data_IF_112893416967
#
_entry.id   IF_112893416967
#
_cell.length_a   1.000
_cell.length_b   1.000
_cell.length_c   1.000
_cell.angle_alpha   90.00
_cell.angle_beta   90.00
_cell.angle_gamma   90.00
#
_symmetry.space_group_name_H-M   'P 1'
#
loop_
_entity.id
_entity.type
_entity.pdbx_description
1 polymer ?
#
# COMPACT_ATOMS: atom_id res chain seq x y z
N UNK A 1 6.97 -14.33 -17.43
CA UNK A 1 6.83 -13.93 -15.72
C UNK A 1 5.94 -13.88 -15.07
N UNK A 2 5.17 -14.93 -14.44
CA UNK A 2 4.21 -14.52 -13.78
C UNK A 2 4.12 -13.31 -12.53
N UNK A 3 3.06 -12.49 -12.61
CA UNK A 3 3.09 -11.55 -11.80
C UNK A 3 2.85 -11.70 -10.32
N UNK A 4 1.92 -13.00 -10.34
CA UNK A 4 1.36 -13.43 -9.29
C UNK A 4 1.97 -14.94 -9.05
N UNK A 5 2.64 -15.29 -8.09
CA UNK A 5 3.42 -16.98 -8.12
C UNK A 5 2.24 -17.93 -7.23
N UNK A 6 2.01 -18.92 -7.48
CA UNK A 6 1.24 -19.68 -6.55
C UNK A 6 1.80 -20.20 -4.99
N UNK A 7 3.17 -20.33 -4.90
CA UNK A 7 3.41 -19.91 -3.98
C UNK A 7 3.49 -18.61 -2.78
N UNK A 8 3.28 -17.68 -3.10
CA UNK A 8 3.75 -16.13 -2.18
C UNK A 8 2.18 -16.02 -1.38
N UNK A 9 2.35 -15.46 -0.42
CA UNK A 9 1.66 -14.94 1.09
C UNK A 9 1.31 -13.70 0.39
N UNK A 10 -0.21 -13.18 0.51
CA UNK A 10 -0.67 -12.22 0.50
C UNK A 10 -0.80 -11.17 2.16
N UNK A 11 0.13 -11.54 3.03
CA UNK A 11 -0.36 -11.36 4.39
C UNK A 11 0.57 -9.85 4.53
N UNK A 12 1.28 -9.06 3.59
CA UNK A 12 2.10 -8.03 3.93
C UNK A 12 1.10 -6.70 2.63
N UNK A 13 0.48 -7.49 2.32
CA UNK A 13 -0.94 -6.67 1.40
C UNK A 13 -1.60 -5.48 2.41
N UNK A 14 -2.15 -4.34 1.95
CA UNK A 14 -2.74 -3.64 2.23
C UNK A 14 -4.27 -3.91 2.34
N UNK A 15 -5.03 -4.12 3.54
CA UNK A 15 -6.46 -4.44 3.84
C UNK A 15 -7.49 -3.79 3.00
N UNK A 16 -6.89 -1.96 3.15
CA UNK A 16 -7.43 -0.86 2.82
C UNK A 16 -6.89 -0.15 1.31
N UNK A 17 -7.34 0.14 0.57
CA UNK A 17 -7.00 1.08 -0.80
C UNK A 17 -7.72 2.36 -0.80
N UNK A 18 -7.28 3.50 -0.82
CA UNK A 18 -7.78 4.70 -0.58
C UNK A 18 -7.92 5.39 -2.51
N UNK A 19 -8.63 5.15 -3.19
CA UNK A 19 -8.48 4.51 -5.01
C UNK A 19 -9.39 5.92 -4.93
N UNK A 20 -9.52 7.86 -4.60
CA UNK A 20 -9.74 8.50 -4.88
C UNK A 20 -11.55 9.22 -4.58
N UNK A 21 -11.79 10.41 -5.27
CA UNK A 21 -11.19 10.76 -6.59
C UNK A 21 -10.35 11.57 -6.21
N UNK A 22 -9.14 12.25 -6.91
CA UNK A 22 -8.41 13.31 -6.53
C UNK A 22 -9.15 14.59 -6.18
N UNK A 23 -8.64 15.68 -5.29
CA UNK A 23 -8.93 16.53 -4.74
C UNK A 23 -10.02 16.71 -3.55
N UNK A 24 -10.80 15.59 -3.69
CA UNK A 24 -11.75 15.66 -2.51
C UNK A 24 -11.01 14.80 -1.17
N UNK A 25 -9.67 15.74 -1.00
CA UNK A 25 -9.32 15.23 0.71
C UNK A 25 -8.87 13.64 1.03
N UNK A 26 -8.02 12.84 -0.27
CA UNK A 26 -7.50 11.63 0.11
C UNK A 26 -6.02 12.04 1.11
N UNK A 27 -5.88 12.96 0.58
CA UNK A 27 -4.70 12.87 1.65
C UNK A 27 -4.57 13.33 2.84
N UNK A 28 -6.02 14.23 3.51
CA UNK A 28 -6.80 14.26 4.05
C UNK A 28 -6.89 12.79 4.99
N UNK A 29 -7.94 12.20 4.50
CA UNK A 29 -8.22 11.00 4.94
C UNK A 29 -6.87 10.11 5.06
N UNK A 30 -5.95 9.98 4.52
CA UNK A 30 -4.19 9.36 4.64
C UNK A 30 -3.82 9.64 6.13
N UNK A 31 -3.44 11.05 6.40
CA UNK A 31 -2.96 11.81 7.35
C UNK A 31 -3.95 10.87 8.90
N UNK A 32 -5.18 11.56 8.37
CA UNK A 32 -6.34 10.73 9.49
C UNK A 32 -6.29 9.30 9.63
N UNK A 33 -6.16 8.49 8.98
CA UNK A 33 -5.99 6.84 9.26
C UNK A 33 -4.49 6.50 9.80
N UNK A 34 -3.69 7.49 9.48
CA UNK A 34 -2.03 6.94 9.99
C UNK A 34 -2.22 7.94 11.52
N UNK A 35 -2.68 8.30 12.12
CA UNK A 35 -3.40 8.79 13.71
C UNK A 35 -3.84 7.25 14.48
N UNK A 36 -4.28 6.78 13.82
CA UNK A 36 -4.98 5.63 14.82
C UNK A 36 -3.96 4.42 14.68
N UNK A 37 -3.93 3.90 15.89
CA UNK A 37 -2.92 2.85 16.20
C UNK A 37 -2.64 1.56 15.62
N UNK A 38 -3.76 0.98 15.38
CA UNK A 38 -4.04 -0.19 14.49
C UNK A 38 -3.75 -0.14 12.65
N UNK A 39 -3.65 1.05 12.24
CA UNK A 39 -3.55 1.10 11.13
C UNK A 39 -2.31 2.07 10.68
N UNK A 40 -1.47 1.21 9.98
CA UNK A 40 0.04 1.79 9.50
C UNK A 40 0.20 2.07 7.48
N UNK A 41 0.13 3.61 7.23
CA UNK A 41 0.48 3.09 5.73
C UNK A 41 1.95 2.73 5.10
N UNK A 42 1.51 2.69 4.03
CA UNK A 42 3.38 1.94 3.16
C UNK A 42 4.34 3.28 3.34
N UNK A 43 5.69 2.50 2.97
CA UNK A 43 6.79 3.35 3.17
C UNK A 43 6.47 4.26 1.70
N UNK A 44 7.10 5.89 1.72
CA UNK A 44 7.13 6.56 0.96
C UNK A 44 7.67 6.27 -0.16
N UNK A 45 7.24 6.66 -1.72
CA UNK A 45 7.91 6.21 -3.14
C UNK A 45 8.74 7.42 -2.49
N UNK A 46 10.20 7.47 -3.66
CA UNK A 46 10.62 8.35 -4.25
C UNK A 46 10.46 9.38 -5.09
N UNK A 47 9.34 9.16 -6.04
CA UNK A 47 9.02 9.38 -7.06
C UNK A 47 7.14 10.10 -6.79
N UNK A 48 6.93 9.66 -6.05
CA UNK A 48 5.01 9.76 -6.02
C UNK A 48 4.99 10.21 -4.44
N UNK A 49 6.12 9.93 -3.59
CA UNK A 49 5.75 10.59 -1.77
C UNK A 49 4.49 9.11 -1.32
N UNK A 50 3.61 10.13 -1.02
CA UNK A 50 2.62 8.68 -0.38
C UNK A 50 2.03 7.79 -0.94
N UNK A 51 1.82 8.23 -2.26
CA UNK A 51 1.17 7.09 -3.41
C UNK A 51 1.91 6.06 -4.23
N UNK A 52 2.00 4.49 -4.05
CA UNK A 52 2.42 3.51 -4.42
C UNK A 52 2.33 3.71 -6.03
N UNK A 53 1.38 4.13 -6.76
CA UNK A 53 1.27 4.02 -8.17
C UNK A 53 1.33 2.91 -8.54
N UNK A 54 0.68 1.50 -7.69
CA UNK A 54 1.11 0.54 -8.48
C UNK A 54 0.05 0.33 -9.44
N UNK A 55 -1.06 0.15 -9.08
CA UNK A 55 -2.31 0.05 -10.15
C UNK A 55 -2.20 1.11 -11.66
N UNK A 56 -1.39 1.91 -11.50
CA UNK A 56 -1.14 3.13 -12.98
C UNK A 56 -0.22 2.62 -13.66
N UNK A 57 -0.69 1.71 -14.18
CA UNK A 57 0.38 1.60 -15.46
C UNK A 57 1.53 1.03 -15.21
N UNK A 58 2.74 1.92 -15.28
CA UNK A 58 4.64 1.19 -15.58
C UNK A 58 4.78 0.67 -14.03
N UNK A 59 3.87 0.39 -12.96
CA UNK A 59 4.91 0.45 -12.09
C UNK A 59 4.22 -1.14 -11.32
N UNK A 60 3.41 -1.54 -11.88
CA UNK A 60 2.37 -3.40 -12.20
C UNK A 60 3.25 -4.39 -12.48
N UNK A 61 3.94 -3.90 -14.35
CA UNK A 61 5.15 -4.50 -14.74
C UNK A 61 6.39 -4.78 -13.95
N UNK A 62 6.65 -4.12 -12.47
CA UNK A 62 7.43 -3.99 -11.62
C UNK A 62 7.44 -5.41 -11.06
N UNK A 63 6.29 -5.76 -10.83
CA UNK A 63 5.33 -7.06 -10.23
C UNK A 63 5.50 -6.94 -8.67
N UNK A 64 4.85 -8.17 -8.39
CA UNK A 64 4.31 -7.78 -6.75
C UNK A 64 5.10 -7.72 -5.45
N UNK A 65 6.31 -8.24 -5.94
CA UNK A 65 7.04 -8.22 -4.84
C UNK A 65 7.77 -7.01 -4.67
N UNK A 66 7.96 -6.06 -5.72
CA UNK A 66 8.19 -4.51 -5.79
C UNK A 66 7.56 -3.76 -4.75
N UNK A 67 5.44 -4.68 -4.51
CA UNK A 67 4.76 -4.05 -4.12
C UNK A 67 4.24 -4.33 -2.78
N UNK A 68 5.22 -4.90 -2.35
CA UNK A 68 5.30 -5.50 -1.11
C UNK A 68 6.68 -4.86 0.02
N UNK A 69 7.57 -4.93 -0.94
CA UNK A 69 8.69 -3.65 -0.19
C UNK A 69 8.52 -2.13 0.21
N UNK A 70 7.05 -1.92 0.18
CA UNK A 70 6.82 -0.61 0.52
C UNK A 70 5.89 -0.87 2.07
N UNK A 71 5.72 -2.34 2.50
CA UNK A 71 4.97 -2.83 3.52
C UNK A 71 5.72 -3.07 4.40
N UNK A 72 5.77 -3.10 5.84
CA UNK A 72 6.30 -3.94 6.68
C UNK A 72 5.94 -5.29 6.97
N UNK A 73 7.20 -5.64 7.15
CA UNK A 73 6.74 -7.26 7.30
C UNK A 73 6.75 -7.62 8.44
N UNK A 74 5.16 -8.24 8.78
CA UNK A 74 4.24 -8.39 9.73
C UNK A 74 4.97 -9.22 10.82
N UNK A 75 4.98 -8.50 11.74
CA UNK A 75 5.55 -9.21 13.39
C UNK A 75 4.52 -10.72 13.59
N UNK A 76 4.64 -11.28 14.36
CA UNK A 76 3.60 -12.38 14.67
C UNK A 76 2.84 -11.82 15.52
N UNK A 77 2.15 -10.10 15.84
CA UNK A 77 0.96 -9.30 16.25
C UNK A 77 -0.04 -9.76 15.35
N UNK A 78 -1.28 -9.77 15.98
CA UNK A 78 -2.61 -10.47 14.70
C UNK A 78 -3.17 -8.78 14.21
N UNK A 79 -2.53 -7.85 14.32
CA UNK A 79 -3.37 -6.79 14.22
C UNK A 79 -2.51 -5.48 13.44
N UNK A 80 -1.51 -5.65 12.38
CA UNK A 80 -1.12 -4.58 11.29
C UNK A 80 -2.10 -4.56 10.38
N UNK A 81 -2.97 -3.56 10.17
CA UNK A 81 -3.95 -3.15 9.28
C UNK A 81 -3.14 -2.02 8.43
N UNK A 82 -2.77 -2.62 7.03
CA UNK A 82 -1.98 -1.74 6.37
C UNK A 82 -3.04 -1.35 5.23
N UNK A 83 -2.62 0.05 4.99
CA UNK A 83 -3.21 1.20 3.79
C UNK A 83 -2.79 1.76 2.83
N UNK A 84 -2.94 1.77 2.22
CA UNK A 84 -2.13 2.44 0.76
C UNK A 84 -3.48 3.36 -0.13
N UNK A 85 -2.39 5.05 -0.40
CA UNK A 85 -3.36 6.07 -0.75
C UNK A 85 -3.04 5.19 -2.69
N UNK A 86 -3.72 5.22 -3.80
CA UNK A 86 -3.59 5.35 -4.75
C UNK A 86 -4.22 6.15 -5.79
N UNK A 87 -4.79 7.52 -5.39
CA UNK A 87 -5.31 8.41 -5.47
C UNK A 87 -4.51 9.82 -5.72
#
# INVERSE_FOLDING_TARGET
>A
KDIWSKEKTCDRFPKLLIIGPQKTGTTALYLFLGMHPDLSSNYPSSETFEEIQFFNGHNYHKGIDWYMEFFPIPSNTTSDFYFEKSA
#
